data_IF_924535390630
#
_entry.id   IF_924535390630
#
_cell.length_a   1.000
_cell.length_b   1.000
_cell.length_c   1.000
_cell.angle_alpha   90.00
_cell.angle_beta   90.00
_cell.angle_gamma   90.00
#
_symmetry.space_group_name_H-M   'P 1'
#
loop_
_entity.id
_entity.type
_entity.pdbx_description
1 polymer ?
#
# COMPACT_ATOMS: atom_id res chain seq x y z
N UNK A 1 -10.89 -13.64 16.15
CA UNK A 1 -9.55 -13.43 15.78
C UNK A 1 -9.42 -12.76 14.50
N UNK A 2 -8.71 -11.59 13.81
CA UNK A 2 -8.20 -11.17 12.76
C UNK A 2 -7.06 -11.58 12.27
N UNK A 3 -6.59 -12.39 11.05
CA UNK A 3 -5.17 -12.22 10.66
C UNK A 3 -5.21 -11.56 9.14
N UNK A 4 -4.44 -10.46 9.13
CA UNK A 4 -3.97 -9.70 7.69
C UNK A 4 -2.49 -10.16 7.56
N UNK A 5 -2.55 -10.71 6.16
CA UNK A 5 -1.58 -11.24 5.17
C UNK A 5 -1.18 -9.96 4.10
N UNK A 6 -0.18 -9.11 4.66
CA UNK A 6 0.75 -8.25 3.73
C UNK A 6 1.60 -8.68 3.25
N UNK A 7 1.55 -8.20 1.66
CA UNK A 7 2.81 -8.58 0.97
C UNK A 7 3.30 -7.25 1.17
N UNK A 8 4.89 -7.59 0.86
CA UNK A 8 5.65 -6.37 1.00
C UNK A 8 5.91 -6.03 -0.40
N UNK A 9 5.42 -4.34 -0.25
CA UNK A 9 5.53 -3.62 -0.53
C UNK A 9 6.88 -2.79 -1.05
N UNK A 10 7.69 -3.49 -1.00
CA UNK A 10 9.62 -2.61 -1.23
C UNK A 10 9.34 -2.07 -2.63
N UNK A 11 10.49 -1.51 -2.42
CA UNK A 11 10.78 -0.56 -3.25
C UNK A 11 11.82 -1.16 -4.32
N UNK A 12 11.82 -2.89 -4.73
CA UNK A 12 12.35 -3.04 -5.61
C UNK A 12 11.70 -4.44 -5.76
N UNK A 13 11.56 -4.69 -7.60
CA UNK A 13 10.86 -6.45 -8.04
C UNK A 13 11.46 -7.11 -7.52
N UNK A 14 12.70 -7.48 -7.38
CA UNK A 14 13.58 -8.23 -7.38
C UNK A 14 12.69 -9.30 -6.08
N UNK A 15 12.16 -8.21 -4.77
CA UNK A 15 11.41 -9.05 -3.46
C UNK A 15 10.53 -10.04 -3.90
N UNK A 16 9.64 -9.77 -5.65
CA UNK A 16 7.94 -10.22 -5.89
C UNK A 16 8.21 -11.39 -6.38
N UNK A 17 9.65 -11.86 -7.05
CA UNK A 17 9.85 -13.22 -6.95
C UNK A 17 9.70 -14.17 -5.77
N UNK A 18 9.57 -13.74 -4.80
CA UNK A 18 8.68 -15.24 -3.67
C UNK A 18 7.33 -15.57 -3.94
N UNK A 19 6.75 -14.37 -4.50
CA UNK A 19 5.36 -14.19 -5.17
C UNK A 19 4.93 -15.51 -5.91
N UNK A 20 5.88 -15.70 -6.84
CA UNK A 20 5.90 -16.10 -8.44
C UNK A 20 6.41 -17.43 -7.76
N UNK A 21 6.87 -18.23 -6.97
CA UNK A 21 7.57 -19.43 -6.12
C UNK A 21 6.29 -20.34 -6.09
N UNK A 22 6.45 -21.67 -6.39
CA UNK A 22 5.58 -23.00 -6.08
C UNK A 22 5.41 -23.20 -4.77
N UNK A 23 6.44 -22.70 -3.70
CA UNK A 23 6.36 -23.05 -2.37
C UNK A 23 6.18 -21.75 -2.40
N UNK A 24 5.90 -20.47 -2.30
CA UNK A 24 4.76 -19.72 -2.15
C UNK A 24 3.29 -19.84 -2.32
N UNK A 25 3.16 -20.58 -3.49
CA UNK A 25 1.89 -20.93 -4.08
C UNK A 25 1.00 -21.75 -2.92
N UNK A 26 2.23 -23.13 -2.38
CA UNK A 26 2.33 -24.13 -1.69
C UNK A 26 1.58 -23.64 -0.40
N UNK A 27 1.86 -22.71 0.21
CA UNK A 27 2.26 -22.30 1.07
C UNK A 27 0.59 -21.20 1.18
N UNK A 28 0.34 -20.59 0.62
CA UNK A 28 -0.80 -19.54 0.58
C UNK A 28 -1.72 -20.67 0.05
N UNK A 29 -2.05 -22.34 -0.41
CA UNK A 29 -3.20 -22.84 -0.54
C UNK A 29 -3.52 -23.78 0.71
N UNK A 30 -2.42 -23.89 1.68
CA UNK A 30 -2.32 -24.51 2.84
C UNK A 30 -2.91 -23.37 4.28
N UNK A 31 -2.79 -22.59 3.67
CA UNK A 31 -3.43 -21.14 4.50
C UNK A 31 -4.53 -21.16 4.26
N UNK A 32 -5.65 -21.05 3.07
CA UNK A 32 -6.93 -21.00 2.57
C UNK A 32 -7.16 -22.29 2.53
N UNK A 33 -6.79 -23.17 3.21
CA UNK A 33 -7.43 -24.63 3.37
C UNK A 33 -7.49 -24.91 5.08
N UNK A 34 -6.21 -23.98 6.03
CA UNK A 34 -6.92 -24.08 6.91
C UNK A 34 -7.77 -22.96 7.55
N UNK A 35 -7.75 -22.13 7.01
CA UNK A 35 -8.88 -20.61 7.12
C UNK A 35 -10.59 -21.53 6.96
N UNK A 36 -10.65 -22.10 5.97
CA UNK A 36 -11.97 -22.54 6.05
C UNK A 36 -12.70 -23.77 7.09
N UNK A 37 -12.04 -24.31 7.84
CA UNK A 37 -12.03 -25.33 8.91
C UNK A 37 -11.97 -23.90 10.33
N UNK A 38 -11.59 -22.83 10.04
CA UNK A 38 -11.92 -21.85 11.10
C UNK A 38 -12.66 -20.67 10.46
N UNK A 39 -14.69 -21.06 10.88
CA UNK A 39 -14.73 -19.46 10.18
C UNK A 39 -15.31 -18.73 11.02
N UNK A 40 -14.90 -19.19 12.38
CA UNK A 40 -14.72 -17.99 13.38
C UNK A 40 -13.24 -16.67 13.04
N UNK A 41 -12.67 -17.07 12.38
CA UNK A 41 -11.08 -16.64 11.88
C UNK A 41 -11.10 -15.69 10.83
N UNK A 42 -11.35 -14.41 10.68
CA UNK A 42 -10.96 -13.63 9.08
C UNK A 42 -9.67 -14.13 8.95
N UNK A 43 -9.33 -14.49 7.49
CA UNK A 43 -7.40 -13.77 6.79
C UNK A 43 -8.07 -13.32 5.81
N UNK A 44 -7.62 -12.15 5.91
CA UNK A 44 -7.56 -11.06 4.81
C UNK A 44 -6.55 -10.97 4.47
N UNK A 45 -5.70 -9.91 3.08
CA UNK A 45 -4.57 -10.19 2.33
C UNK A 45 -4.14 -11.26 1.81
N UNK A 46 -5.06 -12.01 1.40
CA UNK A 46 -4.53 -13.38 0.17
C UNK A 46 -4.33 -12.78 -0.98
N UNK A 47 -4.92 -11.48 -1.93
CA UNK A 47 -4.28 -10.93 -3.09
C UNK A 47 -3.45 -10.54 -2.93
N UNK A 48 -2.70 -11.27 -4.08
CA UNK A 48 -1.01 -10.67 -3.91
C UNK A 48 -0.57 -10.52 -5.67
N UNK A 49 0.58 -9.57 -5.89
CA UNK A 49 0.76 -9.07 -6.69
C UNK A 49 0.70 -9.76 -7.91
N UNK A 50 -0.40 -9.32 -9.38
CA UNK A 50 -0.67 -9.83 -10.46
C UNK A 50 -2.32 -10.03 -10.51
N UNK A 51 -2.77 -9.98 -9.07
CA UNK A 51 -4.19 -10.05 -9.14
C UNK A 51 -4.92 -8.64 -9.85
N UNK A 52 -5.50 -8.39 -11.47
CA UNK A 52 -5.72 -8.03 -11.86
C UNK A 52 -7.04 -6.71 -11.26
N UNK A 53 -6.97 -7.19 -10.01
CA UNK A 53 -7.46 -5.74 -9.16
C UNK A 53 -6.92 -4.75 -9.03
N UNK A 54 -5.56 -4.97 -9.43
CA UNK A 54 -5.06 -3.29 -8.83
C UNK A 54 -4.54 -2.40 -9.80
N UNK A 55 -5.27 -2.09 -10.47
CA UNK A 55 -5.12 -1.43 -11.42
C UNK A 55 -4.61 0.31 -11.65
N UNK A 56 -5.27 0.25 -10.23
CA UNK A 56 -5.06 2.02 -9.49
C UNK A 56 -5.33 1.98 -8.48
N UNK A 57 -3.85 2.70 -7.74
CA UNK A 57 -3.56 2.93 -6.23
C UNK A 57 -5.01 3.71 -5.75
N UNK A 58 -6.15 3.12 -4.98
CA UNK A 58 -6.86 3.65 -4.43
C UNK A 58 -6.44 4.82 -2.97
N UNK A 59 -5.20 4.37 -2.86
CA UNK A 59 -5.03 4.95 -1.31
C UNK A 59 -4.93 6.72 -1.25
N UNK A 60 -4.19 7.34 -2.20
CA UNK A 60 -4.21 9.03 -2.55
C UNK A 60 -6.11 9.64 -1.71
N UNK A 61 -7.14 8.94 -1.63
CA UNK A 61 -8.25 9.33 -1.75
C UNK A 61 -8.97 8.48 -0.36
N UNK A 62 -8.41 6.98 -0.41
CA UNK A 62 -9.03 6.43 0.60
C UNK A 62 -8.16 6.19 2.01
N UNK A 63 -6.95 6.76 2.06
CA UNK A 63 -6.15 6.55 3.25
C UNK A 63 -5.26 7.57 3.36
N UNK A 64 -4.87 7.90 4.24
CA UNK A 64 -3.17 9.13 4.39
C UNK A 64 -2.28 7.90 5.63
N UNK A 65 -1.02 8.16 5.63
CA UNK A 65 -0.18 7.11 6.81
C UNK A 65 0.33 8.91 7.33
N UNK A 66 0.02 8.67 8.76
CA UNK A 66 1.34 9.54 9.45
C UNK A 66 2.01 9.02 10.21
N UNK A 67 3.50 9.02 10.00
CA UNK A 67 4.79 8.68 11.16
C UNK A 67 4.73 8.97 12.10
N UNK A 68 5.39 8.39 12.74
CA UNK A 68 5.78 8.34 14.43
C UNK A 68 6.09 9.95 15.15
N UNK A 69 6.81 10.69 14.28
CA UNK A 69 7.18 11.88 13.82
C UNK A 69 6.55 13.16 12.89
N UNK A 70 5.34 12.99 13.15
CA UNK A 70 4.07 13.50 12.69
C UNK A 70 3.95 13.50 10.97
N UNK A 71 5.03 13.42 10.55
CA UNK A 71 4.80 13.32 8.89
C UNK A 71 3.64 12.77 8.14
N UNK A 72 2.96 13.61 7.40
CA UNK A 72 1.79 12.60 6.41
C UNK A 72 2.71 12.30 4.98
N UNK A 73 2.37 10.70 4.57
CA UNK A 73 3.22 10.34 3.18
C UNK A 73 1.66 9.73 2.80
N UNK A 74 1.93 9.08 1.75
CA UNK A 74 0.96 8.64 0.88
C UNK A 74 0.13 7.60 1.36
N UNK A 75 1.06 6.59 1.66
CA UNK A 75 0.66 5.17 2.31
C UNK A 75 1.25 4.76 3.41
N UNK A 76 0.82 3.59 4.05
CA UNK A 76 2.06 2.77 4.78
C UNK A 76 2.87 2.24 4.05
N UNK A 77 2.69 1.48 2.79
CA UNK A 77 3.84 0.74 2.26
C UNK A 77 4.81 1.62 2.08
N UNK A 78 5.07 2.66 1.94
CA UNK A 78 6.43 3.65 1.62
C UNK A 78 6.35 4.92 2.57
N UNK A 79 6.60 4.12 3.91
CA UNK A 79 6.79 5.21 4.85
C UNK A 79 7.83 5.86 5.05
N UNK A 80 8.08 6.80 3.79
CA UNK A 80 9.49 7.47 3.83
C UNK A 80 9.39 8.99 3.57
N UNK A 81 9.28 9.82 5.24
CA UNK A 81 9.17 10.71 5.19
C UNK A 81 10.41 11.87 4.47
N UNK A 82 11.56 11.42 3.86
CA UNK A 82 12.69 11.98 3.66
C UNK A 82 12.55 11.93 2.21
N UNK A 83 11.54 11.01 1.66
CA UNK A 83 11.64 10.71 0.02
C UNK A 83 10.29 11.99 -0.47
N UNK A 84 9.28 11.52 0.26
CA UNK A 84 7.78 12.30 0.34
C UNK A 84 7.13 12.40 1.18
N UNK A 85 7.08 13.68 1.53
CA UNK A 85 6.09 14.03 2.54
C UNK A 85 4.98 15.72 2.14
N UNK A 86 3.80 15.44 2.50
CA UNK A 86 2.83 16.33 2.52
C UNK A 86 3.09 17.49 3.63
N UNK A 87 3.45 17.29 4.43
CA UNK A 87 3.86 18.17 5.87
C UNK A 87 3.81 17.48 7.05
N UNK A 88 4.20 17.97 8.49
CA UNK A 88 3.89 17.62 9.40
C UNK A 88 2.78 18.28 10.10
N UNK A 89 1.75 16.97 10.85
CA UNK A 89 0.87 17.38 11.32
C UNK A 89 0.88 17.20 12.49
N UNK A 90 1.62 17.87 13.49
CA UNK A 90 2.19 18.07 14.53
C UNK A 90 2.01 19.77 14.62
N UNK A 91 2.46 19.94 13.77
CA UNK A 91 2.62 21.43 13.01
C UNK A 91 1.63 22.35 12.87
N UNK A 92 1.05 21.88 12.23
CA UNK A 92 0.42 22.42 11.44
C UNK A 92 -0.96 21.97 11.04
N UNK A 93 -1.19 21.00 11.63
CA UNK A 93 -2.44 20.16 12.02
C UNK A 93 -3.06 19.27 11.03
N UNK A 94 -3.70 17.93 10.88
CA UNK A 94 -3.81 17.07 10.17
C UNK A 94 -4.79 17.84 8.72
N UNK A 95 -6.22 18.74 9.11
CA UNK A 95 -6.65 19.16 7.68
C UNK A 95 -5.64 20.02 6.76
N UNK A 96 -5.11 20.69 7.64
CA UNK A 96 -4.63 21.82 6.98
C UNK A 96 -3.29 21.17 5.84
N UNK A 97 -2.82 19.95 6.72
CA UNK A 97 -1.77 19.24 5.69
C UNK A 97 -2.80 18.42 4.41
N UNK A 98 -3.68 17.71 4.99
CA UNK A 98 -4.36 17.17 3.79
C UNK A 98 -5.19 17.68 2.59
N UNK A 99 -5.49 18.77 2.85
CA UNK A 99 -5.90 20.14 2.16
C UNK A 99 -5.20 20.81 1.57
N UNK A 100 -3.52 20.45 1.87
CA UNK A 100 -3.03 21.40 1.35
C UNK A 100 -2.33 21.12 0.35
N UNK A 101 -1.55 22.05 -0.52
CA UNK A 101 -1.25 22.54 -2.29
C UNK A 101 -0.81 20.83 -2.89
N UNK A 102 0.62 20.46 -1.85
CA UNK A 102 1.45 19.13 -2.01
C UNK A 102 0.84 17.85 -1.79
N UNK A 103 -0.55 17.63 -1.03
CA UNK A 103 -1.37 16.78 -1.32
C UNK A 103 -1.82 16.64 -2.40
N UNK A 104 -2.39 17.70 -3.03
CA UNK A 104 -3.64 18.14 -3.97
C UNK A 104 -2.63 17.97 -5.40
N UNK A 105 -1.43 18.50 -5.68
CA UNK A 105 -0.66 18.33 -6.67
C UNK A 105 -0.49 16.82 -6.35
N UNK A 106 -0.14 16.18 -5.88
CA UNK A 106 -0.01 14.31 -5.92
C UNK A 106 -1.40 14.26 -6.14
N UNK A 107 -2.32 14.45 -6.10
CA UNK A 107 -3.59 13.49 -6.73
C UNK A 107 -3.54 13.98 -7.93
N UNK A 108 -3.70 15.16 -8.26
CA UNK A 108 -3.58 15.50 -9.63
C UNK A 108 -2.95 14.46 -11.05
N UNK A 109 -1.47 14.51 -10.28
CA UNK A 109 -1.11 13.75 -11.18
C UNK A 109 -1.95 12.03 -11.55
N UNK A 110 -2.49 11.53 -10.41
CA UNK A 110 -2.90 9.99 -10.37
C UNK A 110 -4.48 10.98 -11.26
N UNK A 111 -4.99 11.92 -11.40
CA UNK A 111 -6.19 12.41 -12.00
C UNK A 111 -5.67 12.31 -13.76
N UNK A 112 -4.50 12.97 -13.85
CA UNK A 112 -4.14 12.87 -15.14
C UNK A 112 -3.09 11.26 -15.57
N UNK A 113 -3.69 10.55 -15.01
CA UNK A 113 -3.45 9.29 -15.09
C UNK A 113 -1.68 8.89 -15.10
N UNK A 114 -1.46 9.76 -14.57
CA UNK A 114 0.28 9.89 -14.33
C UNK A 114 0.97 9.66 -12.88
N UNK A 115 1.66 8.69 -13.41
CA UNK A 115 1.89 7.56 -11.98
C UNK A 115 2.97 8.69 -11.41
N UNK A 116 2.88 8.99 -9.92
CA UNK A 116 4.16 9.56 -9.52
C UNK A 116 5.11 8.97 -9.01
N UNK A 117 6.19 9.61 -9.06
CA UNK A 117 7.73 8.58 -9.24
C UNK A 117 8.44 7.98 -8.24
N UNK A 118 7.48 8.52 -6.88
CA UNK A 118 7.39 8.04 -5.54
C UNK A 118 6.69 6.84 -5.90
N UNK A 119 5.83 6.21 -6.63
CA UNK A 119 4.67 5.13 -6.72
C UNK A 119 5.33 4.18 -7.44
N UNK A 120 6.49 4.74 -7.81
CA UNK A 120 6.95 3.70 -9.65
C UNK A 120 7.35 2.73 -8.91
N UNK A 121 7.42 1.19 -9.32
CA UNK A 121 7.63 0.11 -8.87
C UNK A 121 7.33 -0.35 -7.56
N UNK A 122 5.71 0.33 -7.53
CA UNK A 122 4.80 -0.77 -6.55
C UNK A 122 3.91 -1.37 -6.91
N UNK A 123 3.88 -2.49 -6.68
CA UNK A 123 3.03 -3.43 -6.86
C UNK A 123 1.29 -2.92 -7.26
N UNK A 124 1.02 -2.19 -6.55
CA UNK A 124 -0.77 -1.47 -6.61
C UNK A 124 -0.55 -0.80 -7.78
N UNK A 125 0.28 -0.16 -8.90
CA UNK A 125 0.48 0.33 -9.90
C UNK A 125 1.00 0.07 -11.14
N UNK A 126 1.59 -1.35 -11.11
CA UNK A 126 2.52 -1.67 -12.03
C UNK A 126 1.52 -3.47 -12.59
N UNK A 127 0.82 -3.62 -12.92
CA UNK A 127 0.40 -4.84 -12.87
C UNK A 127 0.48 -5.05 -14.51
#
# INVERSE_FOLDING_TARGET
>A
TYFNLACVTNLDRSYYRLYETPEFHSALAAVREEARKHPQVEVTGLDFPGSPSFQKCPFPWSHFYITWDGYMVPCCGKPFPKELHFGNVFERGVMPVLNGESYHAFRRLWQENTTPSFCEKCHFVEL
#
